data_IF_414953693100
#
_entry.id   IF_414953693100
#
_cell.length_a   1.000
_cell.length_b   1.000
_cell.length_c   1.000
_cell.angle_alpha   90.00
_cell.angle_beta   90.00
_cell.angle_gamma   90.00
#
_symmetry.space_group_name_H-M   'P 1'
#
loop_
_entity.id
_entity.type
_entity.pdbx_description
1 polymer ?
#
# COMPACT_ATOMS: atom_id res chain seq x y z
N UNK A 1 2.26 -13.23 1.02
CA UNK A 1 2.08 -12.62 2.44
C UNK A 1 1.88 -11.32 2.71
N UNK A 2 1.26 -11.02 3.68
CA UNK A 2 0.96 -9.20 4.17
C UNK A 2 1.50 -9.54 5.84
N UNK A 3 2.26 -8.29 6.14
CA UNK A 3 2.97 -8.45 7.12
C UNK A 3 2.35 -6.64 7.36
N UNK A 4 2.30 -6.31 8.79
CA UNK A 4 2.05 -5.21 9.40
C UNK A 4 3.40 -4.69 10.15
N UNK A 5 4.44 -3.46 9.70
CA UNK A 5 5.61 -3.33 10.31
C UNK A 5 5.29 -2.48 11.59
N UNK A 6 5.69 -2.97 12.42
CA UNK A 6 5.47 -2.26 14.08
C UNK A 6 6.57 -0.98 13.84
N UNK A 7 7.78 -0.97 13.20
CA UNK A 7 8.83 0.20 13.22
C UNK A 7 8.36 1.31 12.23
N UNK A 8 7.28 2.01 12.60
CA UNK A 8 6.91 3.20 12.00
C UNK A 8 6.56 4.49 12.59
N UNK A 9 7.04 5.38 12.00
CA UNK A 9 6.39 6.72 12.45
C UNK A 9 4.96 7.21 13.28
N UNK A 10 5.03 7.73 14.50
CA UNK A 10 3.54 7.90 15.02
C UNK A 10 2.36 8.29 13.82
N UNK A 11 1.35 7.64 13.44
CA UNK A 11 0.39 8.07 12.58
C UNK A 11 0.57 7.49 11.36
N UNK A 12 1.65 6.77 11.28
CA UNK A 12 2.01 5.73 9.74
C UNK A 12 2.11 4.18 10.00
N UNK A 13 1.44 3.93 9.15
CA UNK A 13 0.82 2.34 8.92
C UNK A 13 2.07 1.53 7.96
N UNK A 14 2.12 1.08 8.48
CA UNK A 14 3.17 0.18 7.79
C UNK A 14 3.21 -1.65 7.38
N UNK A 15 2.81 -1.54 5.83
CA UNK A 15 2.81 -2.68 5.62
C UNK A 15 3.68 -3.44 4.82
N UNK A 16 4.40 -4.84 5.04
CA UNK A 16 5.31 -5.50 4.00
C UNK A 16 4.31 -6.71 2.70
N UNK A 17 4.18 -6.81 1.71
CA UNK A 17 4.06 -7.76 1.00
C UNK A 17 4.77 -8.81 0.21
N UNK A 18 4.82 -10.01 0.10
CA UNK A 18 5.80 -10.71 -0.47
C UNK A 18 5.28 -12.01 -1.26
N UNK A 19 5.91 -12.93 -1.81
CA UNK A 19 5.45 -14.07 -2.21
C UNK A 19 3.96 -14.15 -3.35
N UNK A 20 3.67 -14.77 -3.35
CA UNK A 20 2.35 -14.52 -4.25
C UNK A 20 0.88 -14.33 -3.09
N UNK A 21 0.31 -13.17 -3.36
CA UNK A 21 -0.84 -12.96 -2.76
C UNK A 21 -2.42 -13.27 -3.81
N UNK A 22 -2.92 -13.92 -2.51
CA UNK A 22 -4.56 -14.86 -3.15
C UNK A 22 -5.18 -13.63 -2.59
N UNK A 23 -6.98 -13.92 -3.28
CA UNK A 23 -7.60 -13.02 -2.30
C UNK A 23 -8.33 -13.51 -1.35
N UNK A 24 -7.95 -14.59 -0.56
CA UNK A 24 -8.14 -14.57 0.89
C UNK A 24 -7.22 -14.18 1.65
N UNK A 25 -5.82 -14.00 1.35
CA UNK A 25 -4.93 -12.99 2.02
C UNK A 25 -5.12 -11.53 2.09
N UNK A 26 -6.19 -11.03 1.42
CA UNK A 26 -6.89 -9.95 1.35
C UNK A 26 -7.70 -9.96 2.38
N UNK A 27 -8.73 -10.81 2.39
CA UNK A 27 -9.87 -10.92 2.54
C UNK A 27 -9.69 -11.13 4.65
N UNK A 28 -8.75 -11.62 4.63
CA UNK A 28 -7.84 -12.33 6.19
C UNK A 28 -7.80 -10.79 6.43
N UNK A 29 -6.72 -9.93 5.92
CA UNK A 29 -6.29 -8.88 6.30
C UNK A 29 -6.63 -7.95 6.12
N UNK A 30 -8.33 -7.63 5.35
CA UNK A 30 -9.20 -6.48 5.28
C UNK A 30 -9.92 -6.11 6.53
N UNK A 31 -9.84 -6.80 8.57
CA UNK A 31 -10.41 -6.09 8.92
C UNK A 31 -8.91 -5.65 10.01
N UNK A 32 -7.68 -5.98 9.51
CA UNK A 32 -6.31 -5.30 9.93
C UNK A 32 -6.34 -3.81 9.61
N UNK A 33 -6.58 -3.95 8.35
CA UNK A 33 -6.79 -2.62 7.41
C UNK A 33 -7.59 -2.01 8.02
N UNK A 34 -8.82 -2.40 8.05
CA UNK A 34 -10.10 -1.16 8.79
C UNK A 34 -9.48 -0.65 10.15
N UNK A 35 -9.03 -1.44 11.19
CA UNK A 35 -8.43 -0.81 11.96
C UNK A 35 -7.09 0.22 11.86
N UNK A 36 -5.96 -0.17 10.79
CA UNK A 36 -4.95 0.65 10.60
C UNK A 36 -5.64 1.94 9.98
N UNK A 37 -6.74 1.88 9.35
CA UNK A 37 -7.47 3.14 8.80
C UNK A 37 -8.38 3.75 9.24
N UNK A 38 -8.45 3.82 10.30
CA UNK A 38 -9.85 3.96 11.20
C UNK A 38 -9.91 5.35 11.82
N UNK A 39 -8.50 6.12 11.43
CA UNK A 39 -8.14 7.67 12.10
C UNK A 39 -8.49 8.37 10.61
N UNK A 40 -8.38 10.03 11.37
CA UNK A 40 -9.16 11.01 10.53
C UNK A 40 -7.97 11.25 9.36
N UNK A 41 -6.55 11.13 9.82
CA UNK A 41 -5.54 10.87 8.66
C UNK A 41 -4.97 9.38 8.21
N UNK A 42 -5.00 9.11 7.07
CA UNK A 42 -4.44 8.11 6.17
C UNK A 42 -2.96 8.45 6.12
N UNK A 43 -1.83 7.61 6.55
CA UNK A 43 -0.78 7.74 6.20
C UNK A 43 -0.16 6.05 6.00
N UNK A 44 0.25 5.58 5.00
CA UNK A 44 0.91 4.49 4.34
C UNK A 44 1.94 4.43 3.96
N UNK A 45 3.00 3.10 4.54
CA UNK A 45 4.36 2.81 3.94
C UNK A 45 3.66 1.32 3.37
N UNK A 46 3.91 0.92 2.09
CA UNK A 46 3.94 -0.12 1.48
C UNK A 46 4.86 -0.47 1.08
N UNK A 47 5.35 -1.82 1.69
CA UNK A 47 6.78 -2.54 1.01
C UNK A 47 6.73 -3.84 0.39
N UNK A 48 7.20 -3.28 -0.96
CA UNK A 48 6.76 -4.61 -2.09
C UNK A 48 8.02 -5.32 -1.79
N UNK A 49 8.12 -6.22 -1.38
CA UNK A 49 9.49 -7.32 -1.43
C UNK A 49 10.41 -7.88 -2.71
N UNK A 50 11.23 -7.86 -2.61
CA UNK A 50 11.92 -8.80 -3.95
C UNK A 50 11.10 -9.58 -4.44
N UNK A 51 10.38 -10.41 -3.69
CA UNK A 51 10.32 -12.24 -4.14
C UNK A 51 8.87 -11.58 -4.61
N UNK A 52 8.25 -10.99 -4.28
CA UNK A 52 6.73 -10.28 -4.55
C UNK A 52 6.50 -10.73 -6.00
N UNK A 53 5.91 -11.46 -6.28
CA UNK A 53 5.43 -12.54 -7.59
C UNK A 53 3.76 -12.02 -8.31
N UNK A 54 3.51 -10.60 -7.34
CA UNK A 54 2.33 -10.24 -7.39
C UNK A 54 0.90 -10.98 -7.32
N UNK A 55 0.08 -10.47 -7.72
CA UNK A 55 -1.27 -10.91 -7.15
C UNK A 55 -1.37 -12.49 -8.44
N UNK A 56 -1.49 -13.74 -8.32
CA UNK A 56 -1.67 -14.64 -9.43
C UNK A 56 -2.26 -14.49 -10.72
N UNK A 57 -2.91 -15.60 -11.23
CA UNK A 57 -3.25 -14.98 -12.43
C UNK A 57 -4.73 -14.49 -12.34
N UNK A 58 -5.49 -13.20 -12.49
CA UNK A 58 -6.30 -12.72 -12.27
C UNK A 58 -6.33 -11.40 -11.31
N UNK A 59 -5.27 -11.71 -10.38
CA UNK A 59 -5.87 -11.08 -9.15
C UNK A 59 -5.50 -9.33 -9.24
N UNK A 60 -4.85 -8.84 -9.96
CA UNK A 60 -4.29 -7.59 -10.47
C UNK A 60 -5.68 -6.64 -10.89
N UNK A 61 -6.73 -7.27 -11.36
CA UNK A 61 -8.12 -6.82 -11.95
C UNK A 61 -8.80 -6.94 -10.68
N UNK A 62 -9.02 -8.26 -9.96
CA UNK A 62 -10.08 -8.14 -8.56
C UNK A 62 -9.34 -7.36 -7.96
N UNK A 63 -8.14 -7.17 -7.65
CA UNK A 63 -7.89 -5.67 -6.51
C UNK A 63 -7.83 -4.74 -6.88
N UNK A 64 -8.10 -4.12 -8.04
CA UNK A 64 -8.53 -2.71 -8.74
C UNK A 64 -9.76 -2.31 -8.51
N UNK A 65 -10.93 -3.76 -8.47
CA UNK A 65 -11.83 -3.77 -8.25
C UNK A 65 -12.26 -3.24 -7.15
N UNK A 66 -11.65 -4.08 -6.14
CA UNK A 66 -11.62 -4.07 -4.78
C UNK A 66 -11.25 -2.84 -4.00
N UNK A 67 -10.18 -2.37 -4.52
CA UNK A 67 -9.58 -0.84 -4.13
C UNK A 67 -10.47 -0.05 -4.87
N UNK A 68 -10.63 0.14 -6.08
CA UNK A 68 -11.46 1.13 -6.27
C UNK A 68 -12.73 1.18 -5.65
N UNK A 69 -13.20 0.71 -5.38
CA UNK A 69 -14.87 0.37 -4.30
C UNK A 69 -14.40 1.07 -2.72
N UNK A 70 -12.70 0.50 -2.44
CA UNK A 70 -12.71 1.19 -0.90
C UNK A 70 -12.34 2.23 -0.90
N UNK A 71 -11.46 2.81 -2.20
CA UNK A 71 -10.74 4.65 -2.10
C UNK A 71 -11.88 5.00 -2.23
N UNK A 72 -13.23 5.20 -2.66
CA UNK A 72 -14.47 5.75 -2.85
C UNK A 72 -14.52 6.17 -1.27
N UNK A 73 -14.72 5.38 -0.93
CA UNK A 73 -15.57 5.58 0.42
C UNK A 73 -14.78 6.32 2.03
N UNK A 74 -13.51 6.32 1.72
CA UNK A 74 -12.23 6.99 2.69
C UNK A 74 -11.57 8.01 2.23
N UNK A 75 -12.12 8.78 0.90
CA UNK A 75 -11.07 9.37 -0.25
C UNK A 75 -11.04 10.36 0.30
N UNK A 76 -11.17 11.69 1.24
CA UNK A 76 -10.97 12.70 2.22
C UNK A 76 -9.79 12.53 3.26
N UNK A 77 -9.20 10.71 3.78
CA UNK A 77 -8.85 10.81 4.89
C UNK A 77 -7.30 10.93 4.39
N UNK A 78 -7.44 10.02 3.07
CA UNK A 78 -5.78 10.08 2.48
C UNK A 78 -4.98 11.13 2.08
N UNK A 79 -3.69 10.90 3.09
CA UNK A 79 -3.06 11.85 3.41
C UNK A 79 -1.60 11.86 2.31
N UNK A 80 -0.84 10.42 2.29
CA UNK A 80 0.25 10.20 2.12
C UNK A 80 0.33 8.45 1.98
N UNK A 81 1.11 8.57 0.85
CA UNK A 81 0.94 6.74 0.25
C UNK A 81 2.78 6.41 -0.03
N UNK A 82 3.31 6.39 1.02
CA UNK A 82 5.00 5.48 0.26
C UNK A 82 4.77 4.22 -0.16
N UNK A 83 5.31 3.94 -1.58
CA UNK A 83 5.53 2.65 -1.76
C UNK A 83 7.00 2.33 -1.90
N UNK A 84 7.48 1.42 -1.35
CA UNK A 84 9.02 0.82 -1.61
C UNK A 84 9.44 -0.56 -2.31
N UNK A 85 9.52 -0.09 -3.50
CA UNK A 85 9.72 -1.00 -4.16
C UNK A 85 10.82 -1.08 -5.08
N UNK A 86 11.81 -1.78 -5.89
CA UNK A 86 12.96 -2.06 -6.80
C UNK A 86 12.14 -2.63 -7.86
N UNK A 87 11.08 -3.07 -7.68
CA UNK A 87 10.52 -3.57 -9.44
C UNK A 87 10.15 -2.56 -10.51
N UNK A 88 10.82 -2.39 -11.46
CA UNK A 88 10.63 -1.20 -12.44
C UNK A 88 8.90 -1.40 -13.22
N UNK A 89 7.70 -2.57 -13.03
CA UNK A 89 6.25 -2.79 -13.02
C UNK A 89 5.28 -1.69 -12.48
N UNK A 90 6.30 -1.74 -10.69
CA UNK A 90 5.40 -0.93 -9.68
C UNK A 90 4.97 0.54 -10.18
N UNK A 91 6.09 0.74 -10.51
CA UNK A 91 6.32 2.73 -11.10
C UNK A 91 5.48 2.72 -11.90
N UNK A 92 5.57 2.11 -12.97
CA UNK A 92 4.44 1.97 -14.19
C UNK A 92 3.59 2.00 -13.81
N UNK A 93 2.56 0.88 -12.89
CA UNK A 93 1.12 0.66 -12.33
C UNK A 93 0.61 1.87 -11.12
N UNK A 94 1.74 2.18 -10.39
CA UNK A 94 1.41 3.38 -10.03
C UNK A 94 1.32 4.57 -10.68
N UNK A 95 2.25 4.95 -11.43
CA UNK A 95 2.17 5.55 -12.37
C UNK A 95 0.54 6.02 -13.43
N UNK A 96 -0.17 4.68 -13.62
CA UNK A 96 -0.89 4.75 -14.16
C UNK A 96 -2.33 4.90 -13.34
N UNK A 97 -2.05 4.77 -11.82
CA UNK A 97 -3.52 4.47 -10.97
C UNK A 97 -3.00 5.68 -10.10
N UNK A 98 -2.19 6.26 -9.88
CA UNK A 98 -1.64 7.32 -9.02
C UNK A 98 -3.10 8.30 -9.31
N UNK A 99 -3.52 9.07 -10.39
CA UNK A 99 -4.61 9.98 -10.27
C UNK A 99 -5.94 9.49 -9.29
N UNK A 100 -6.04 8.85 -8.77
CA UNK A 100 -7.15 7.84 -8.35
C UNK A 100 -6.99 7.97 -6.75
N UNK A 101 -6.02 8.23 -6.24
CA UNK A 101 -5.72 8.85 -4.79
C UNK A 101 -5.79 10.13 -4.72
N UNK A 102 -6.96 10.30 -3.42
CA UNK A 102 -6.86 11.60 -3.08
C UNK A 102 -5.68 11.74 -2.71
N UNK A 103 -4.48 11.25 -1.99
CA UNK A 103 -3.50 11.97 -1.41
C UNK A 103 -2.20 11.83 -2.17
N UNK A 104 -1.35 12.56 -1.54
CA UNK A 104 -0.26 12.27 -1.93
C UNK A 104 0.48 10.83 -2.28
N UNK A 105 1.15 10.17 -3.37
CA UNK A 105 1.71 9.15 -3.44
C UNK A 105 3.02 9.15 -4.34
N UNK A 106 4.35 8.17 -3.26
CA UNK A 106 5.27 8.86 -4.11
C UNK A 106 6.34 7.41 -3.74
N UNK A 107 7.09 7.35 -4.60
CA UNK A 107 7.97 5.48 -4.96
C UNK A 107 9.38 5.84 -4.37
N UNK A 108 9.80 4.75 -3.44
CA UNK A 108 10.85 5.03 -3.14
C UNK A 108 11.75 3.33 -3.08
N UNK A 109 13.07 3.24 -3.60
CA UNK A 109 13.62 2.61 -3.61
C UNK A 109 13.88 1.36 -2.42
N UNK A 110 14.18 0.18 -2.32
CA UNK A 110 14.15 -0.70 -0.87
C UNK A 110 15.04 -0.03 0.18
N UNK A 111 16.24 0.60 -0.53
CA UNK A 111 17.12 1.29 -0.09
C UNK A 111 17.21 2.58 1.01
N UNK A 112 15.82 3.29 0.16
CA UNK A 112 15.43 4.22 0.71
C UNK A 112 13.88 4.11 1.80
N UNK A 113 13.84 2.96 2.34
CA UNK A 113 12.65 2.32 3.55
C UNK A 113 12.69 3.89 4.50
N UNK A 114 13.92 3.91 5.10
CA UNK A 114 13.42 4.99 6.10
C UNK A 114 13.44 6.42 5.83
N UNK A 115 13.93 7.27 4.47
CA UNK A 115 13.35 8.01 3.66
C UNK A 115 12.02 7.96 3.21
N UNK A 116 11.10 7.08 2.45
CA UNK A 116 9.81 6.45 2.81
C UNK A 116 9.05 6.89 4.06
N UNK A 117 9.48 6.38 4.83
CA UNK A 117 8.79 6.48 6.40
C UNK A 117 8.90 8.15 6.56
N UNK A 118 9.94 8.84 6.72
CA UNK A 118 9.80 10.15 6.81
C UNK A 118 8.97 11.08 5.96
N UNK A 119 9.18 10.65 4.93
CA UNK A 119 8.37 11.29 3.88
C UNK A 119 6.24 10.79 4.01
N UNK A 120 6.16 9.78 4.51
CA UNK A 120 4.97 9.74 4.85
C UNK A 120 3.93 9.94 5.75
N UNK A 121 5.20 10.11 7.08
CA UNK A 121 5.12 11.04 8.47
C UNK A 121 4.59 12.05 8.55
N UNK A 122 5.09 13.48 7.33
CA UNK A 122 5.11 14.82 7.32
C UNK A 122 6.38 15.38 7.53
#
# INVERSE_FOLDING_TARGET
MIEVLDDMPAGVTGIRVSGRLNGDDLRDFKPAMEELVSGDEIRIVEVIAPDYEGFGPGGLVEDLKLGLGSVFKHHSAFKRIAVVSDKEWVAHTLHALAWMVPGEIAVFGLDDLERAKRWAAG
#
